data_IF_447138798244
#
_entry.id   IF_447138798244
#
_cell.length_a   1.000
_cell.length_b   1.000
_cell.length_c   1.000
_cell.angle_alpha   90.00
_cell.angle_beta   90.00
_cell.angle_gamma   90.00
#
_symmetry.space_group_name_H-M   'P 1'
#
loop_
_entity.id
_entity.type
_entity.pdbx_description
1 polymer ?
#
# COMPACT_ATOMS: atom_id res chain seq x y z
N UNK A 1 16.50 23.27 -2.56
CA UNK A 1 16.76 22.96 -0.76
C UNK A 1 15.03 22.42 -0.59
N UNK A 2 14.97 21.39 -0.19
CA UNK A 2 14.02 20.87 0.43
C UNK A 2 13.34 21.28 2.14
N UNK A 3 12.12 21.76 1.94
CA UNK A 3 11.45 22.00 3.01
C UNK A 3 10.40 20.76 3.63
N UNK A 4 10.62 20.05 4.53
CA UNK A 4 9.47 19.24 5.04
C UNK A 4 8.23 19.61 5.69
N UNK A 5 7.15 19.34 5.66
CA UNK A 5 6.35 19.86 6.55
C UNK A 5 6.02 19.05 7.30
N UNK A 6 6.18 19.32 8.53
CA UNK A 6 5.31 18.43 9.96
C UNK A 6 5.80 17.22 9.97
N UNK A 7 7.16 16.99 9.49
CA UNK A 7 7.77 15.56 9.48
C UNK A 7 7.83 15.33 11.35
N UNK A 8 7.11 14.00 11.67
CA UNK A 8 7.78 13.68 13.11
C UNK A 8 9.16 13.14 13.09
N UNK A 9 9.64 13.26 14.50
CA UNK A 9 11.10 12.92 15.01
C UNK A 9 11.78 11.43 14.28
N UNK A 10 10.81 10.64 14.28
CA UNK A 10 11.15 9.02 13.38
C UNK A 10 11.17 9.50 12.42
N UNK A 11 10.44 10.25 11.55
CA UNK A 11 10.39 10.38 10.20
C UNK A 11 12.04 10.78 9.66
N UNK A 12 12.61 11.76 10.32
CA UNK A 12 13.62 12.72 9.28
C UNK A 12 14.48 12.21 9.27
N UNK A 13 15.01 11.30 9.96
CA UNK A 13 16.30 10.47 9.03
C UNK A 13 16.13 10.13 7.94
N UNK A 14 14.66 9.19 7.72
CA UNK A 14 14.36 8.94 6.55
C UNK A 14 14.51 10.05 5.37
N UNK A 15 13.47 10.92 6.06
CA UNK A 15 12.98 11.52 4.58
C UNK A 15 14.98 12.33 4.15
N UNK A 16 15.61 12.82 5.07
CA UNK A 16 17.26 12.87 4.87
C UNK A 16 17.66 11.72 4.15
N UNK A 17 17.79 10.76 4.05
CA UNK A 17 17.93 9.87 2.77
C UNK A 17 17.65 9.96 1.56
N UNK A 18 16.17 9.78 1.84
CA UNK A 18 15.23 9.65 0.21
C UNK A 18 15.57 11.14 -0.18
N UNK A 19 16.25 12.04 0.02
CA UNK A 19 16.40 13.59 -0.10
C UNK A 19 17.96 13.43 -0.15
N UNK A 20 18.68 12.72 -0.29
CA UNK A 20 20.11 12.69 -0.31
C UNK A 20 20.87 13.26 -1.35
N UNK A 21 21.92 14.65 -1.10
CA UNK A 21 22.04 15.33 -2.30
C UNK A 21 21.34 16.77 -2.25
N UNK A 22 20.53 16.44 -1.75
CA UNK A 22 19.21 17.62 -0.96
C UNK A 22 19.92 18.21 0.44
N UNK A 23 19.80 19.47 0.29
CA UNK A 23 19.14 20.21 1.38
C UNK A 23 18.26 20.35 2.56
N UNK A 24 18.09 19.51 3.30
CA UNK A 24 16.64 19.36 3.73
C UNK A 24 16.27 20.24 4.73
N UNK A 25 15.34 21.08 5.35
CA UNK A 25 14.92 21.85 6.16
C UNK A 25 13.45 21.17 6.86
N UNK A 26 13.46 21.35 8.21
CA UNK A 26 11.95 20.51 8.59
C UNK A 26 11.23 22.05 9.24
N UNK A 27 10.06 21.93 8.60
CA UNK A 27 9.30 23.28 8.92
C UNK A 27 7.89 22.75 9.48
N UNK A 28 7.40 23.87 10.38
CA UNK A 28 5.78 23.73 10.64
C UNK A 28 5.15 24.83 11.00
N UNK A 29 5.84 25.73 10.12
CA UNK A 29 4.51 26.91 9.69
C UNK A 29 5.44 27.58 8.05
N UNK A 30 4.47 28.25 7.39
CA UNK A 30 4.80 28.46 6.14
C UNK A 30 5.79 29.36 6.31
N UNK A 31 5.77 31.16 7.01
CA UNK A 31 6.94 31.60 6.95
C UNK A 31 8.14 30.99 6.95
N UNK A 32 8.49 29.82 7.57
CA UNK A 32 9.86 29.16 6.90
C UNK A 32 10.47 28.86 5.85
N UNK A 33 9.31 28.60 5.16
CA UNK A 33 9.36 28.25 3.68
C UNK A 33 9.96 29.45 2.83
N UNK A 34 11.09 29.19 2.02
CA UNK A 34 11.38 30.34 0.61
C UNK A 34 10.78 30.41 -0.24
N UNK A 35 10.72 31.29 -0.91
CA UNK A 35 10.43 31.85 -2.55
C UNK A 35 11.37 30.36 -3.73
N UNK A 36 10.54 30.03 -4.34
CA UNK A 36 11.31 29.26 -5.44
C UNK A 36 11.66 27.60 -5.22
N UNK A 37 11.48 27.42 -3.56
CA UNK A 37 11.88 26.13 -3.02
C UNK A 37 10.85 25.12 -3.13
N UNK A 38 11.30 23.86 -2.89
CA UNK A 38 10.52 23.04 -2.69
C UNK A 38 9.67 22.38 -1.15
N UNK A 39 8.72 21.98 -1.59
CA UNK A 39 7.88 21.94 0.11
C UNK A 39 7.45 20.31 -0.13
N UNK A 40 7.96 19.43 0.46
CA UNK A 40 7.35 17.54 0.90
C UNK A 40 6.53 17.58 1.64
N UNK A 41 5.03 17.19 1.60
CA UNK A 41 3.93 17.06 2.58
C UNK A 41 4.06 15.57 2.56
N UNK A 42 3.69 14.51 3.52
CA UNK A 42 3.34 13.60 3.56
C UNK A 42 2.17 13.22 3.22
N UNK A 43 1.38 12.14 2.35
CA UNK A 43 0.03 11.65 1.58
C UNK A 43 -0.79 13.33 1.58
N UNK A 44 -1.75 13.07 1.42
CA UNK A 44 -2.91 13.86 1.21
C UNK A 44 -2.91 15.13 1.56
N UNK A 45 -1.89 14.98 2.71
CA UNK A 45 -1.75 16.39 4.22
C UNK A 45 -2.44 17.53 3.45
N UNK A 46 -3.11 18.55 3.92
CA UNK A 46 -3.13 19.64 3.55
C UNK A 46 -2.10 20.82 2.83
N UNK A 47 -2.22 21.38 1.97
CA UNK A 47 -0.87 22.38 1.49
C UNK A 47 -1.13 23.63 2.45
N UNK A 48 -0.19 24.02 3.73
CA UNK A 48 -0.41 24.85 4.12
C UNK A 48 -0.81 26.30 3.25
N UNK A 49 -1.43 27.56 4.26
CA UNK A 49 -1.76 28.86 3.69
C UNK A 49 -0.41 29.18 3.67
N UNK A 50 -1.04 30.52 3.33
CA UNK A 50 0.02 31.63 2.78
C UNK A 50 1.48 31.30 2.87
N UNK A 51 1.73 29.97 1.60
CA UNK A 51 3.10 30.23 1.28
C UNK A 51 3.69 31.30 0.20
N UNK A 52 5.16 31.20 -0.19
CA UNK A 52 5.62 32.12 -0.84
C UNK A 52 5.32 31.99 -2.32
N UNK A 53 4.86 32.76 -3.37
CA UNK A 53 5.40 32.32 -4.81
C UNK A 53 6.21 31.32 -5.10
N UNK A 54 6.03 30.64 -6.25
CA UNK A 54 6.94 29.60 -7.14
C UNK A 54 7.21 28.50 -6.01
N UNK A 55 6.44 28.12 -5.23
CA UNK A 55 7.01 27.07 -4.14
C UNK A 55 6.39 25.51 -4.81
N UNK A 56 6.96 24.63 -5.33
CA UNK A 56 7.06 23.43 -5.84
C UNK A 56 6.24 22.75 -4.89
N UNK A 57 5.35 21.40 -4.66
CA UNK A 57 4.58 20.71 -3.97
C UNK A 57 5.39 19.67 -4.29
N UNK A 58 5.67 18.68 -3.42
CA UNK A 58 6.11 16.84 -3.60
C UNK A 58 5.03 16.32 -2.63
N UNK A 59 4.05 15.44 -2.48
CA UNK A 59 4.00 14.20 -1.95
C UNK A 59 4.44 13.35 -1.68
N UNK A 60 4.51 13.13 -0.47
CA UNK A 60 5.56 11.36 -0.13
C UNK A 60 4.37 10.33 0.25
N UNK A 61 4.89 9.15 -0.02
CA UNK A 61 4.47 8.13 0.78
C UNK A 61 5.12 7.38 1.03
N UNK A 62 4.80 6.16 1.91
CA UNK A 62 5.59 4.75 1.83
C UNK A 62 5.31 3.91 0.55
N UNK A 63 6.43 3.43 -0.37
CA UNK A 63 6.28 2.59 -1.18
C UNK A 63 5.56 1.11 -1.51
N UNK A 64 5.52 0.59 -2.67
CA UNK A 64 4.59 -0.75 -2.40
C UNK A 64 5.16 -1.96 -1.90
N UNK A 65 6.96 -2.02 -1.82
CA UNK A 65 7.56 -2.87 -1.53
C UNK A 65 8.61 -2.29 0.04
N UNK A 66 8.00 -2.34 1.47
CA UNK A 66 8.08 -1.39 2.55
C UNK A 66 9.23 -1.93 3.00
N UNK A 67 8.54 -3.31 3.76
CA UNK A 67 9.29 -3.80 4.74
C UNK A 67 9.85 -5.26 5.19
N UNK A 68 9.94 -5.63 6.11
CA UNK A 68 9.61 -7.57 7.17
C UNK A 68 8.90 -7.30 7.51
N UNK A 69 7.90 -6.87 7.80
CA UNK A 69 6.54 -6.44 9.21
C UNK A 69 5.66 -5.35 9.21
N UNK A 70 5.27 -5.05 9.93
CA UNK A 70 4.05 -4.33 10.30
C UNK A 70 4.74 -2.52 10.27
N UNK A 71 4.07 -2.15 9.49
CA UNK A 71 4.04 -0.54 9.31
C UNK A 71 4.23 0.03 10.55
N UNK A 72 3.49 -0.66 11.65
CA UNK A 72 3.76 0.12 12.96
C UNK A 72 4.88 -0.19 13.66
N UNK A 73 5.58 -1.09 13.64
CA UNK A 73 6.65 -1.50 14.49
C UNK A 73 8.01 -0.44 14.19
N UNK A 74 7.42 0.80 13.62
CA UNK A 74 8.54 1.71 12.79
C UNK A 74 9.59 0.90 12.64
N UNK A 75 9.48 0.01 11.45
CA UNK A 75 10.34 -0.43 10.77
C UNK A 75 10.71 0.26 9.33
N UNK A 76 11.99 0.91 8.98
CA UNK A 76 12.38 1.71 8.49
C UNK A 76 12.13 1.56 6.96
N UNK A 77 11.16 1.79 6.10
CA UNK A 77 10.91 2.24 4.95
C UNK A 77 12.26 1.67 3.56
N UNK A 78 12.04 0.46 2.62
CA UNK A 78 12.93 0.51 1.67
C UNK A 78 12.76 1.23 0.65
N UNK A 79 11.68 2.05 0.19
CA UNK A 79 10.89 2.51 -0.53
C UNK A 79 10.04 3.42 -0.15
N UNK A 80 10.04 4.84 -0.83
CA UNK A 80 8.74 5.92 -0.75
C UNK A 80 8.84 5.97 -2.25
N UNK A 81 7.58 6.82 -2.54
CA UNK A 81 6.99 7.46 -3.52
C UNK A 81 6.99 8.78 -3.48
N UNK A 82 7.73 9.82 -4.48
CA UNK A 82 7.77 11.27 -4.79
C UNK A 82 6.77 11.61 -5.43
N UNK A 83 5.73 12.16 -5.44
CA UNK A 83 4.86 12.46 -6.30
C UNK A 83 4.35 14.27 -6.39
N UNK A 84 4.89 14.64 -7.49
CA UNK A 84 4.35 16.14 -7.76
C UNK A 84 3.63 16.57 -8.30
N UNK A 85 2.07 15.69 -8.82
CA UNK A 85 0.91 16.02 -9.27
C UNK A 85 0.06 15.98 -8.04
N UNK A 86 0.13 14.35 -7.57
CA UNK A 86 -1.11 13.81 -6.84
C UNK A 86 -0.52 12.84 -5.66
N UNK A 87 -1.52 12.12 -5.08
CA UNK A 87 -0.66 10.61 -4.80
C UNK A 87 -1.12 9.17 -5.27
N UNK A 88 -0.73 8.19 -5.37
CA UNK A 88 -1.36 7.05 -6.34
C UNK A 88 -2.69 7.01 -6.01
N UNK A 89 -2.83 6.79 -4.06
CA UNK A 89 -4.14 6.75 -4.24
C UNK A 89 -5.14 7.37 -3.94
N UNK A 90 -4.76 8.92 -4.51
CA UNK A 90 -6.24 9.87 -4.55
C UNK A 90 -7.00 9.95 -6.06
N UNK A 91 -7.74 9.31 -5.99
CA UNK A 91 -8.49 9.15 -7.40
C UNK A 91 -9.56 10.51 -7.46
N UNK A 92 -9.15 11.42 -6.86
CA UNK A 92 -9.96 12.82 -7.61
C UNK A 92 -9.15 13.28 -8.50
N UNK A 93 -8.14 13.34 -8.60
CA UNK A 93 -6.94 14.67 -9.30
C UNK A 93 -5.74 13.09 -10.04
N UNK A 94 -5.10 13.58 -11.08
CA UNK A 94 -4.41 12.79 -11.72
C UNK A 94 -2.76 13.03 -10.29
N UNK A 95 -2.47 11.65 -10.67
CA UNK A 95 -0.93 11.53 -10.35
C UNK A 95 0.38 11.33 -11.01
N UNK A 96 1.46 11.26 -10.58
CA UNK A 96 2.34 11.00 -11.76
C UNK A 96 2.35 9.62 -11.63
N UNK A 97 2.25 8.78 -10.90
CA UNK A 97 1.98 7.32 -11.60
C UNK A 97 0.89 6.91 -12.79
N UNK A 98 -0.56 7.95 -12.37
CA UNK A 98 -1.61 7.65 -13.60
C UNK A 98 -1.15 8.21 -14.58
N UNK A 99 -0.24 9.16 -15.05
CA UNK A 99 0.81 10.20 -15.85
C UNK A 99 1.24 9.13 -16.13
N UNK A 100 2.23 8.49 -15.65
CA UNK A 100 3.41 7.15 -16.23
C UNK A 100 2.93 6.15 -16.94
N UNK A 101 1.63 5.77 -16.27
CA UNK A 101 0.97 5.08 -16.49
C UNK A 101 0.48 4.45 -17.89
N UNK A 102 -0.37 6.04 -17.89
CA UNK A 102 -0.78 6.33 -19.46
C UNK A 102 0.00 6.94 -20.54
N UNK A 103 1.12 7.00 -20.19
CA UNK A 103 1.91 8.08 -21.29
C UNK A 103 3.12 7.09 -21.56
N UNK A 104 4.19 5.95 -20.73
CA UNK A 104 5.13 5.12 -20.88
C UNK A 104 5.14 4.57 -22.29
N UNK A 105 5.84 4.24 -22.75
CA UNK A 105 6.07 3.36 -23.79
C UNK A 105 7.13 2.31 -23.03
N UNK A 106 6.37 0.95 -22.72
CA UNK A 106 6.88 0.30 -22.30
C UNK A 106 7.81 -0.38 -23.23
N UNK A 107 8.96 -0.50 -23.06
CA UNK A 107 10.02 -1.42 -23.95
C UNK A 107 10.21 -2.73 -23.55
N UNK A 108 10.60 -3.73 -24.58
CA UNK A 108 10.59 -4.97 -24.25
C UNK A 108 11.32 -5.75 -23.66
N UNK A 109 12.78 -5.03 -23.17
CA UNK A 109 13.40 -5.08 -22.36
C UNK A 109 13.12 -4.75 -20.68
N UNK A 110 12.30 -3.77 -20.43
CA UNK A 110 11.81 -3.47 -19.48
C UNK A 110 10.51 -4.04 -19.18
N UNK A 111 9.54 -4.38 -19.85
CA UNK A 111 8.64 -5.84 -19.83
C UNK A 111 8.91 -7.19 -19.37
N UNK A 112 10.52 -7.70 -19.59
CA UNK A 112 11.49 -8.96 -19.41
C UNK A 112 11.33 -8.63 -18.24
N UNK A 113 11.59 -7.40 -17.12
CA UNK A 113 12.97 -6.91 -16.36
C UNK A 113 11.54 -7.29 -15.38
N UNK A 114 10.10 -6.33 -16.09
CA UNK A 114 9.14 -6.25 -14.80
C UNK A 114 8.67 -7.97 -14.26
N UNK A 115 8.66 -8.53 -15.52
CA UNK A 115 8.04 -9.90 -15.41
C UNK A 115 9.11 -10.80 -14.22
N UNK A 116 10.47 -11.02 -14.78
CA UNK A 116 11.26 -11.15 -13.74
C UNK A 116 11.06 -10.95 -12.38
N UNK A 117 11.19 -9.64 -12.22
CA UNK A 117 10.53 -8.92 -11.00
C UNK A 117 9.53 -9.06 -10.43
N UNK A 118 8.46 -9.50 -11.18
CA UNK A 118 7.26 -9.58 -10.48
C UNK A 118 7.72 -11.50 -9.86
N UNK A 119 7.96 -12.05 -10.28
CA UNK A 119 8.47 -13.72 -10.36
C UNK A 119 8.93 -13.83 -8.90
N UNK A 120 10.00 -13.05 -8.73
CA UNK A 120 10.65 -12.91 -7.65
C UNK A 120 9.93 -12.37 -6.26
N UNK A 121 9.18 -11.21 -6.26
CA UNK A 121 8.26 -10.92 -5.52
C UNK A 121 7.48 -11.51 -4.87
N UNK A 122 6.80 -12.42 -5.90
CA UNK A 122 5.47 -13.47 -5.40
C UNK A 122 5.79 -14.75 -4.76
N UNK A 123 7.37 -15.02 -5.40
CA UNK A 123 8.20 -16.67 -4.71
C UNK A 123 8.54 -16.07 -3.58
N UNK A 124 9.21 -14.99 -3.11
CA UNK A 124 9.66 -14.56 -2.10
C UNK A 124 8.82 -14.67 -0.46
N UNK A 125 7.29 -14.99 -1.43
CA UNK A 125 6.46 -14.96 -0.14
C UNK A 125 6.22 -13.75 0.14
N UNK A 126 6.54 -12.42 -0.06
CA UNK A 126 6.76 -11.14 0.63
C UNK A 126 5.61 -10.48 -0.02
N UNK A 127 4.86 -9.64 0.90
CA UNK A 127 3.76 -9.20 0.88
C UNK A 127 3.61 -7.59 1.84
N UNK A 128 3.06 -7.20 1.75
CA UNK A 128 3.04 -5.29 2.55
C UNK A 128 2.69 -5.58 4.51
N UNK A 129 2.37 -6.77 4.98
CA UNK A 129 2.30 -7.32 6.40
C UNK A 129 2.51 -9.07 5.90
N UNK A 130 4.01 -9.43 6.38
CA UNK A 130 4.22 -10.31 6.50
C UNK A 130 3.33 -11.00 8.10
N UNK A 131 2.72 -10.63 8.61
CA UNK A 131 1.77 -11.40 9.74
C UNK A 131 1.04 -12.72 9.24
N UNK A 132 1.77 -13.56 9.88
CA UNK A 132 0.29 -14.76 9.99
C UNK A 132 1.51 -16.01 10.08
N UNK A 133 1.43 -17.11 10.61
CA UNK A 133 2.27 -18.62 10.84
C UNK A 133 1.68 -19.63 10.53
N UNK A 134 0.09 -19.73 10.88
CA UNK A 134 -0.67 -20.98 9.92
C UNK A 134 -1.18 -21.27 8.48
N UNK A 135 -0.87 -22.33 8.02
CA UNK A 135 -1.33 -22.85 6.83
C UNK A 135 -3.28 -22.40 6.80
N UNK A 136 -3.29 -22.01 5.38
CA UNK A 136 -4.85 -22.30 5.63
C UNK A 136 -5.87 -23.22 4.51
N UNK A 137 -6.05 -24.25 5.41
CA UNK A 137 -6.58 -25.11 4.28
C UNK A 137 -7.78 -24.51 3.25
N UNK A 138 -7.87 -24.47 2.20
CA UNK A 138 -8.92 -23.78 1.28
C UNK A 138 -9.97 -24.72 1.58
N UNK A 139 -11.55 -24.62 1.68
CA UNK A 139 -12.50 -25.18 1.93
C UNK A 139 -12.95 -25.97 0.94
N UNK A 140 -13.28 -27.51 1.95
CA UNK A 140 -13.39 -28.69 0.05
C UNK A 140 -14.79 -27.88 -0.54
N UNK A 141 -14.92 -27.20 -1.16
CA UNK A 141 -16.07 -27.30 -1.70
C UNK A 141 -16.17 -26.72 -3.36
N UNK A 142 -17.44 -26.82 -4.32
CA UNK A 142 -17.50 -26.53 -5.48
C UNK A 142 -17.62 -25.28 -5.61
N UNK A 143 -17.60 -24.26 -4.54
CA UNK A 143 -17.97 -22.70 -4.54
C UNK A 143 -16.64 -22.08 -5.16
N UNK A 144 -16.82 -21.16 -5.77
CA UNK A 144 -15.77 -19.68 -5.64
C UNK A 144 -15.43 -19.37 -4.33
N UNK A 145 -14.37 -19.26 -4.22
CA UNK A 145 -13.70 -19.23 -3.27
C UNK A 145 -13.11 -17.26 -2.86
N UNK A 146 -13.91 -16.42 -2.48
CA UNK A 146 -13.66 -14.92 -2.41
C UNK A 146 -12.99 -14.30 -1.40
N UNK A 147 -11.58 -14.23 -1.25
CA UNK A 147 -11.21 -13.09 -0.33
C UNK A 147 -12.03 -11.72 -0.40
N UNK A 148 -12.08 -10.99 0.91
CA UNK A 148 -12.35 -9.67 0.96
C UNK A 148 -11.55 -9.42 2.29
N UNK A 149 -10.68 -8.36 2.03
CA UNK A 149 -9.61 -8.09 2.87
C UNK A 149 -9.90 -6.80 3.66
N UNK A 150 -10.21 -7.01 4.88
CA UNK A 150 -10.50 -5.46 5.80
C UNK A 150 -9.38 -4.39 5.45
N UNK A 151 -9.80 -3.12 5.67
CA UNK A 151 -8.55 -2.09 5.92
C UNK A 151 -8.82 -1.22 6.92
N UNK A 152 -8.15 -0.72 7.22
CA UNK A 152 -8.71 0.93 8.34
C UNK A 152 -9.59 1.85 7.63
N UNK A 153 -10.60 1.89 8.21
CA UNK A 153 -11.54 3.28 7.86
C UNK A 153 -11.43 4.08 7.69
N UNK A 154 -10.28 4.65 8.53
CA UNK A 154 -9.55 6.15 8.03
C UNK A 154 -8.36 6.35 7.39
N UNK A 155 -7.90 5.28 6.68
CA UNK A 155 -7.10 5.50 5.81
C UNK A 155 -7.13 6.20 4.79
N UNK A 156 -6.62 6.88 4.59
CA UNK A 156 -6.29 8.00 3.46
C UNK A 156 -7.16 7.65 1.72
N UNK A 157 -6.19 6.39 1.50
CA UNK A 157 -6.73 5.43 0.74
C UNK A 157 -8.00 5.51 -0.05
N UNK A 158 -8.95 5.16 1.69
CA UNK A 158 -10.52 5.31 1.28
C UNK A 158 -11.11 6.67 1.50
N UNK A 159 -10.52 7.40 2.05
CA UNK A 159 -11.28 9.38 1.95
C UNK A 159 -11.18 9.78 0.14
N UNK A 160 -10.06 9.52 -0.11
CA UNK A 160 -9.57 9.83 -1.81
C UNK A 160 -9.62 8.81 -2.93
N UNK A 161 -10.20 7.24 -2.59
CA UNK A 161 -9.91 6.57 -3.40
C UNK A 161 -11.51 5.63 -3.36
N UNK A 162 -12.22 5.86 -2.64
CA UNK A 162 -13.50 5.33 -2.57
C UNK A 162 -14.32 5.95 -2.74
N UNK A 163 -15.05 6.79 -3.35
CA UNK A 163 -16.24 7.22 -3.63
C UNK A 163 -17.45 7.12 -3.34
N UNK A 164 -17.99 5.31 -3.34
CA UNK A 164 -18.95 4.94 -3.13
C UNK A 164 -18.72 4.25 -1.55
N UNK A 165 -18.94 2.61 -1.82
CA UNK A 165 -18.61 1.98 -0.10
C UNK A 165 -17.22 2.55 0.06
N UNK A 166 -17.66 2.69 1.73
CA UNK A 166 -16.26 3.13 2.88
C UNK A 166 -16.08 2.48 4.02
N UNK A 167 -16.60 1.41 4.01
CA UNK A 167 -16.65 0.77 5.07
C UNK A 167 -16.58 -0.86 4.79
N UNK A 168 -16.01 -0.91 5.58
CA UNK A 168 -15.67 -2.58 5.74
C UNK A 168 -16.60 -3.79 5.40
N UNK A 169 -17.67 -3.32 6.61
CA UNK A 169 -19.07 -3.56 6.69
C UNK A 169 -19.70 -3.88 5.28
N UNK A 170 -19.95 -2.75 5.03
CA UNK A 170 -20.09 -2.19 3.70
C UNK A 170 -20.08 -3.02 2.05
N UNK A 171 -18.85 -3.52 2.70
CA UNK A 171 -17.97 -4.06 1.17
C UNK A 171 -18.52 -5.46 1.28
N UNK A 172 -18.25 -6.41 2.97
CA UNK A 172 -19.05 -7.61 3.07
C UNK A 172 -20.63 -7.95 2.62
N UNK A 173 -21.38 -6.93 2.59
CA UNK A 173 -22.58 -6.78 2.21
C UNK A 173 -22.67 -6.86 0.97
N UNK A 174 -21.78 -5.93 0.28
CA UNK A 174 -21.87 -5.69 -1.22
C UNK A 174 -21.49 -6.82 -2.18
N UNK A 175 -20.17 -7.64 -1.38
CA UNK A 175 -19.47 -8.96 -1.97
C UNK A 175 -20.53 -9.84 -1.67
N UNK A 176 -21.29 -10.23 -0.70
CA UNK A 176 -22.48 -11.29 -0.45
C UNK A 176 -23.58 -11.16 -1.20
N UNK A 177 -24.58 -9.97 -1.44
CA UNK A 177 -25.01 -9.61 -2.14
C UNK A 177 -24.82 -10.15 -4.10
N UNK A 178 -23.69 -9.48 -4.10
CA UNK A 178 -23.43 -10.10 -6.02
C UNK A 178 -22.77 -11.32 -5.42
N UNK A 179 -22.17 -12.24 -5.08
CA UNK A 179 -22.30 -13.63 -4.61
C UNK A 179 -22.59 -14.83 -3.61
N UNK A 180 -24.31 -14.50 -3.72
CA UNK A 180 -24.98 -15.31 -2.74
C UNK A 180 -24.20 -16.69 -2.57
N UNK A 181 -23.69 -17.39 -3.44
CA UNK A 181 -23.36 -18.82 -3.05
C UNK A 181 -22.03 -18.65 -2.51
N UNK A 182 -21.26 -17.84 -3.43
CA UNK A 182 -19.78 -18.29 -3.23
C UNK A 182 -19.24 -18.41 -1.52
N UNK A 183 -18.02 -18.71 -1.67
CA UNK A 183 -17.60 -19.24 0.17
C UNK A 183 -16.70 -17.84 0.20
N UNK A 184 -17.28 -17.00 1.13
CA UNK A 184 -16.17 -15.53 1.57
C UNK A 184 -15.51 -16.09 2.72
N UNK A 185 -13.96 -15.10 2.32
CA UNK A 185 -13.22 -15.46 3.42
C UNK A 185 -12.96 -14.16 4.12
N UNK A 186 -13.18 -13.72 4.87
CA UNK A 186 -12.74 -11.80 5.20
C UNK A 186 -11.68 -11.85 6.14
N UNK A 187 -11.21 -11.44 5.84
CA UNK A 187 -9.63 -11.02 6.50
C UNK A 187 -9.63 -9.55 7.16
N UNK A 188 -9.85 -9.54 8.73
CA UNK A 188 -10.17 -8.19 8.71
C UNK A 188 -8.28 -7.54 8.80
N UNK A 189 -8.01 -6.47 8.88
CA UNK A 189 -6.50 -5.62 8.70
C UNK A 189 -6.01 -6.07 10.04
N UNK A 190 -4.32 -6.33 9.86
CA UNK A 190 -3.62 -6.39 11.10
C UNK A 190 -3.73 -5.49 12.25
N UNK A 191 -3.75 -4.49 11.54
CA UNK A 191 -3.57 -2.77 12.61
C UNK A 191 -4.62 -3.07 13.58
N UNK A 192 -5.93 -3.01 13.17
CA UNK A 192 -6.96 -3.78 14.13
C UNK A 192 -7.20 -4.66 14.81
N UNK A 193 -6.31 -5.50 14.41
CA UNK A 193 -6.67 -6.95 15.15
C UNK A 193 -5.29 -6.30 15.93
N UNK A 194 -4.51 -6.01 16.04
CA UNK A 194 -3.23 -5.61 17.00
C UNK A 194 -3.98 -4.72 18.06
N UNK A 195 -4.95 -3.75 17.79
CA UNK A 195 -5.63 -2.84 18.67
C UNK A 195 -4.62 -1.11 18.61
N UNK A 196 -4.14 -1.43 17.39
CA UNK A 196 -3.56 0.29 16.84
C UNK A 196 -3.72 0.82 16.25
N UNK A 197 -5.02 0.17 15.68
CA UNK A 197 -6.24 1.24 14.82
C UNK A 197 -7.81 0.69 15.27
N UNK A 198 -8.50 1.75 15.73
CA UNK A 198 -9.72 1.30 15.71
C UNK A 198 -10.30 0.43 14.77
N UNK A 199 -11.31 -0.23 15.22
CA UNK A 199 -12.27 -1.08 14.31
C UNK A 199 -13.72 0.07 13.46
N UNK A 200 -13.73 -0.91 12.41
CA UNK A 200 -15.19 -0.23 11.47
C UNK A 200 -15.99 -0.14 12.34
N UNK A 201 -16.86 0.54 11.35
CA UNK A 201 -18.06 1.18 12.12
C UNK A 201 -19.12 -0.40 12.37
N UNK A 202 -19.62 -1.28 13.11
CA UNK A 202 -20.34 -1.85 12.71
C UNK A 202 -19.72 -3.96 12.47
N UNK A 203 -18.36 -3.37 12.15
CA UNK A 203 -17.51 -4.17 11.65
C UNK A 203 -17.22 -5.33 12.62
N UNK A 204 -17.71 -5.52 14.03
CA UNK A 204 -18.41 -6.56 14.93
C UNK A 204 -19.12 -7.94 14.42
N UNK A 205 -19.82 -7.34 13.58
CA UNK A 205 -21.04 -8.22 12.85
C UNK A 205 -20.51 -8.70 11.81
N UNK A 206 -19.31 -8.59 11.32
CA UNK A 206 -18.65 -9.25 10.19
C UNK A 206 -18.58 -10.62 9.58
N UNK A 207 -18.49 -11.36 10.69
CA UNK A 207 -19.11 -12.90 10.78
C UNK A 207 -20.09 -13.67 10.24
N UNK A 208 -21.46 -12.89 10.61
CA UNK A 208 -22.84 -13.02 10.03
C UNK A 208 -22.66 -12.72 8.62
N UNK A 209 -21.82 -12.39 7.65
CA UNK A 209 -21.63 -12.22 6.15
C UNK A 209 -20.74 -12.36 5.88
N UNK A 210 -19.71 -13.30 5.95
CA UNK A 210 -18.54 -14.00 5.70
C UNK A 210 -19.11 -15.62 5.99
N UNK A 211 -18.34 -16.61 5.29
CA UNK A 211 -18.15 -18.05 5.61
C UNK A 211 -17.04 -18.17 6.55
N UNK A 212 -15.93 -17.74 6.62
CA UNK A 212 -14.82 -17.09 7.28
C UNK A 212 -13.96 -16.52 7.67
N UNK A 213 -13.86 -16.07 9.11
CA UNK A 213 -12.79 -15.10 9.11
C UNK A 213 -11.53 -15.65 9.50
N UNK A 214 -10.20 -15.25 8.94
CA UNK A 214 -9.14 -15.58 8.88
C UNK A 214 -8.13 -14.55 9.72
N UNK A 215 -7.54 -14.28 10.87
CA UNK A 215 -6.92 -13.81 11.68
C UNK A 215 -5.41 -13.80 11.59
N UNK A 216 -5.00 -15.16 11.48
CA UNK A 216 -3.37 -15.87 11.56
C UNK A 216 -3.25 -16.33 10.23
N UNK A 217 -3.59 -16.67 9.45
CA UNK A 217 -2.71 -16.65 7.91
C UNK A 217 -2.39 -15.85 7.52
N UNK A 218 -1.09 -16.01 6.78
CA UNK A 218 -0.56 -14.87 5.77
C UNK A 218 -1.35 -14.42 4.76
N UNK A 219 -1.79 -12.95 4.29
CA UNK A 219 -2.31 -12.96 2.53
C UNK A 219 -1.72 -13.33 1.79
N UNK A 220 -0.41 -13.73 1.47
CA UNK A 220 0.46 -14.49 0.38
C UNK A 220 -0.06 -15.73 0.55
N UNK A 221 -0.13 -16.09 1.70
CA UNK A 221 -1.06 -18.03 1.40
C UNK A 221 -2.54 -17.27 0.98
N UNK A 222 -3.15 -16.92 1.53
CA UNK A 222 -4.48 -16.33 1.19
C UNK A 222 -5.07 -16.10 -0.45
N UNK A 223 -3.96 -15.32 -0.61
CA UNK A 223 -3.81 -15.11 -1.67
C UNK A 223 -3.34 -16.24 -3.03
N UNK A 224 -2.61 -16.94 -2.38
CA UNK A 224 -2.24 -17.91 -3.39
C UNK A 224 -3.10 -19.16 -3.55
N UNK A 225 -4.34 -18.94 -2.55
CA UNK A 225 -5.31 -20.52 -2.53
C UNK A 225 -6.64 -20.23 -3.10
N UNK A 226 -6.70 -18.39 -2.95
CA UNK A 226 -8.20 -18.05 -3.37
C UNK A 226 -8.47 -17.51 -4.33
N UNK A 227 -9.98 -17.70 -5.34
CA UNK A 227 -10.17 -17.66 -6.51
C UNK A 227 -10.09 -16.12 -6.91
N UNK A 228 -10.95 -15.58 -5.95
CA UNK A 228 -10.83 -13.88 -6.64
C UNK A 228 -10.98 -12.90 -5.18
N UNK A 229 -10.63 -11.68 -5.58
CA UNK A 229 -10.15 -11.12 -4.34
C UNK A 229 -11.15 -9.89 -4.61
N UNK A 230 -12.04 -9.58 -3.43
CA UNK A 230 -12.95 -8.30 -3.88
C UNK A 230 -12.55 -7.25 -2.67
N UNK A 231 -11.80 -5.82 -2.63
CA UNK A 231 -11.76 -4.62 -2.36
C UNK A 231 -12.16 -3.58 -2.82
N UNK A 232 -12.14 -2.61 -1.56
CA UNK A 232 -12.06 -1.21 -1.89
C UNK A 232 -10.95 -0.67 -2.86
N UNK A 233 -10.10 -0.20 -1.92
CA UNK A 233 -8.49 0.00 -2.20
C UNK A 233 -7.35 -0.24 -2.39
N UNK A 234 -7.42 -1.49 -1.04
CA UNK A 234 -6.31 -2.57 -0.51
C UNK A 234 -5.49 -2.54 -1.47
N UNK A 235 -4.13 -2.53 -1.22
CA UNK A 235 -2.53 -2.65 -1.73
C UNK A 235 -2.92 -4.81 -1.97
N UNK A 236 -3.83 -4.94 -1.23
CA UNK A 236 -3.58 -6.70 -1.72
C UNK A 236 -4.28 -7.04 -2.76
N UNK A 237 -5.73 -5.76 -3.46
CA UNK A 237 -5.80 -6.25 -5.16
C UNK A 237 -4.69 -5.95 -5.99
N UNK A 238 -3.93 -4.99 -5.62
CA UNK A 238 -2.08 -5.07 -6.66
C UNK A 238 -1.89 -6.19 -6.04
N UNK A 239 -1.31 -7.08 -4.74
CA UNK A 239 -0.86 -8.24 -4.80
C UNK A 239 -1.85 -9.37 -5.47
N UNK A 240 -3.01 -9.66 -4.81
CA UNK A 240 -3.60 -10.68 -5.84
C UNK A 240 -3.25 -10.59 -7.22
N UNK A 241 -3.11 -9.69 -8.25
CA UNK A 241 -2.80 -9.11 -9.25
C UNK A 241 -1.91 -10.03 -9.66
N UNK A 242 -0.71 -9.35 -9.18
CA UNK A 242 0.86 -10.32 -9.09
C UNK A 242 0.70 -11.78 -9.15
N UNK A 243 -0.06 -12.03 -8.14
CA UNK A 243 -0.57 -13.72 -8.21
C UNK A 243 -1.61 -14.07 -9.44
N UNK A 244 -1.69 -13.63 -10.62
CA UNK A 244 -3.02 -13.97 -11.38
C UNK A 244 -4.52 -14.01 -10.98
N UNK A 245 -4.39 -13.63 -9.82
CA UNK A 245 -5.94 -13.84 -9.04
C UNK A 245 -6.66 -12.48 -9.84
N UNK A 246 -7.96 -13.27 -9.97
CA UNK A 246 -9.19 -12.15 -10.24
C UNK A 246 -9.29 -10.89 -9.60
N UNK A 247 -9.53 -10.01 -9.71
CA UNK A 247 -10.30 -8.82 -8.95
C UNK A 247 -10.82 -7.87 -9.11
N UNK A 248 -11.74 -7.75 -8.42
CA UNK A 248 -12.98 -6.72 -8.07
C UNK A 248 -13.06 -5.49 -7.22
N UNK A 249 -12.99 -4.42 -7.85
CA UNK A 249 -12.70 -3.01 -7.36
C UNK A 249 -13.93 -2.27 -6.82
N UNK A 250 -14.53 -1.94 -5.67
CA UNK A 250 -15.48 -1.70 -5.16
C UNK A 250 -14.96 -0.20 -5.09
N UNK A 251 -13.73 0.23 -5.02
CA UNK A 251 -12.90 1.44 -5.40
C UNK A 251 -12.73 2.07 -6.10
N UNK A 252 -11.24 2.72 -5.87
CA UNK A 252 -10.79 3.39 -7.69
C UNK A 252 -9.12 3.23 -6.87
N UNK A 253 -8.59 2.49 -6.06
CA UNK A 253 -7.38 2.27 -6.23
C UNK A 253 -6.55 2.65 -7.65
N UNK A 254 -4.97 2.59 -7.26
CA UNK A 254 -4.72 2.87 -8.24
C UNK A 254 -3.88 2.10 -9.45
N UNK A 255 -4.64 0.70 -8.95
CA UNK A 255 -4.23 -0.28 -10.34
C UNK A 255 -5.90 -0.53 -10.77
N UNK A 256 -6.67 0.43 -10.57
CA UNK A 256 -8.05 -0.04 -11.35
C UNK A 256 -8.25 0.88 -12.11
N UNK A 257 -9.34 0.75 -13.16
CA UNK A 257 -9.30 1.51 -14.68
C UNK A 257 -8.56 0.91 -15.80
N UNK A 258 -7.78 -0.08 -15.53
CA UNK A 258 -6.29 -0.17 -16.59
C UNK A 258 -6.81 -1.52 -16.93
N UNK A 259 -8.03 -2.26 -17.32
CA UNK A 259 -8.08 -3.32 -17.81
C UNK A 259 -7.69 -4.84 -17.13
N UNK A 260 -7.18 -4.56 -15.77
CA UNK A 260 -6.86 -5.59 -15.29
C UNK A 260 -7.54 -6.25 -14.27
N UNK A 261 -8.46 -5.55 -13.92
CA UNK A 261 -9.17 -5.24 -12.86
C UNK A 261 -11.13 -5.33 -13.18
N UNK A 262 -11.81 -5.93 -12.32
CA UNK A 262 -13.24 -5.56 -12.42
C UNK A 262 -13.81 -4.49 -11.75
N UNK A 263 -13.98 -3.47 -12.49
CA UNK A 263 -14.02 -2.05 -11.70
C UNK A 263 -15.53 -1.82 -11.72
N UNK A 264 -16.23 -1.66 -10.47
CA UNK A 264 -17.78 -1.32 -10.26
C UNK A 264 -17.74 0.17 -10.25
N UNK A 265 -16.78 0.86 -10.57
CA UNK A 265 -16.58 2.76 -9.95
C UNK A 265 -15.92 2.86 -11.18
N UNK A 266 -16.34 3.51 -12.59
CA UNK A 266 -15.25 3.80 -13.33
C UNK A 266 -14.29 5.21 -12.86
N UNK A 267 -13.10 4.95 -13.61
CA UNK A 267 -11.82 5.96 -13.66
C UNK A 267 -11.63 6.71 -14.81
N UNK A 268 -12.65 7.91 -15.05
CA UNK A 268 -12.78 8.42 -16.83
C UNK A 268 -11.73 8.57 -17.11
N UNK A 269 -10.83 9.01 -16.46
CA UNK A 269 -9.24 9.83 -17.10
C UNK A 269 -8.46 8.29 -17.26
N UNK A 270 -8.27 7.21 -16.71
CA UNK A 270 -7.81 5.56 -17.05
C UNK A 270 -8.61 5.27 -18.44
N UNK A 271 -7.59 5.82 -19.75
CA UNK A 271 -7.95 5.52 -20.88
C UNK A 271 -7.22 4.18 -21.33
N UNK A 272 -6.05 3.83 -21.20
CA UNK A 272 -5.53 2.92 -21.69
C UNK A 272 -5.23 1.46 -21.05
N UNK A 273 -5.37 0.40 -21.99
CA UNK A 273 -5.91 -0.34 -21.03
C UNK A 273 -3.76 -0.99 -21.00
N UNK A 274 -3.92 -1.85 -19.81
CA UNK A 274 -2.10 -2.32 -19.41
C UNK A 274 -2.31 -3.83 -19.50
N UNK A 275 -1.18 -4.52 -20.01
CA UNK A 275 -0.55 -5.50 -19.61
C UNK A 275 -0.52 -5.79 -17.97
N UNK A 276 -0.20 -7.15 -16.87
CA UNK A 276 -0.34 -7.06 -15.81
C UNK A 276 1.76 -6.61 -15.67
N UNK A 277 2.60 -6.74 -16.82
CA UNK A 277 3.73 -6.40 -16.51
C UNK A 277 4.30 -5.09 -16.52
N UNK A 278 3.43 -3.89 -17.53
CA UNK A 278 3.44 -3.21 -17.88
C UNK A 278 3.21 -2.07 -15.92
N UNK A 279 1.58 -2.34 -15.71
CA UNK A 279 1.50 -2.27 -14.23
C UNK A 279 2.98 -2.22 -13.14
N UNK A 280 3.28 -3.58 -13.34
CA UNK A 280 4.25 -3.73 -12.36
C UNK A 280 5.52 -2.90 -12.75
N UNK A 281 5.80 -2.43 -14.40
CA UNK A 281 7.07 -1.59 -14.46
C UNK A 281 6.76 0.05 -14.00
N UNK A 282 5.73 0.31 -13.59
CA UNK A 282 5.29 1.64 -13.40
C UNK A 282 5.26 1.57 -12.13
N UNK A 283 4.64 0.56 -11.50
CA UNK A 283 4.57 1.18 -10.03
C UNK A 283 5.50 0.35 -9.36
N UNK A 284 6.54 -0.64 -9.87
CA UNK A 284 7.38 -1.39 -8.77
C UNK A 284 8.75 -0.97 -8.98
N UNK A 285 9.01 -0.35 -10.71
CA UNK A 285 10.39 0.07 -10.95
C UNK A 285 10.48 1.24 -11.33
N UNK A 286 9.49 2.11 -11.95
CA UNK A 286 10.24 3.38 -12.40
C UNK A 286 9.27 4.78 -11.08
N UNK A 287 8.00 4.50 -10.88
CA UNK A 287 7.31 5.36 -9.68
C UNK A 287 8.04 5.16 -8.31
N UNK A 288 8.61 4.26 -8.12
CA UNK A 288 8.81 4.63 -6.31
C UNK A 288 10.45 4.27 -6.44
N UNK A 289 11.28 5.53 -5.39
CA UNK A 289 12.43 5.46 -5.19
C UNK A 289 13.12 4.80 -4.45
N UNK A 290 13.80 3.80 -4.28
CA UNK A 290 14.24 2.83 -3.01
C UNK A 290 15.42 3.01 -3.06
N UNK A 291 15.92 2.90 -1.27
CA UNK A 291 17.18 3.30 -0.29
C UNK A 291 17.67 2.40 0.56
N UNK A 292 18.64 1.52 0.28
CA UNK A 292 19.01 0.78 0.83
C UNK A 292 19.04 0.99 1.94
N UNK A 293 19.00 -0.52 2.94
CA UNK A 293 19.27 -0.93 4.27
C UNK A 293 20.81 -0.22 5.23
N UNK A 294 21.84 -0.92 4.36
CA UNK A 294 22.92 -1.03 4.33
C UNK A 294 23.67 0.52 4.21
N UNK A 295 23.43 0.59 3.03
CA UNK A 295 24.35 1.82 2.04
C UNK A 295 23.81 3.02 2.95
N UNK A 296 22.43 3.27 3.18
CA UNK A 296 21.73 4.37 2.89
C UNK A 296 21.72 5.09 2.05
N UNK A 297 21.80 4.59 0.37
CA UNK A 297 21.72 5.43 -0.69
C UNK A 297 20.60 4.91 -1.49
N UNK A 298 20.16 5.66 -2.64
CA UNK A 298 19.21 5.18 -3.13
C UNK A 298 19.84 4.07 -4.50
N UNK A 299 18.84 2.85 -4.40
CA UNK A 299 19.65 1.32 -4.89
C UNK A 299 17.87 1.39 -6.34
N UNK A 300 18.31 -0.09 -6.34
CA UNK A 300 17.46 -0.08 -7.79
C UNK A 300 16.02 -1.01 -6.71
N UNK A 301 15.29 -1.50 -7.03
CA UNK A 301 14.17 -2.43 -7.13
C UNK A 301 14.73 -3.85 -6.52
N UNK A 302 15.16 -4.29 -7.55
CA UNK A 302 16.32 -5.66 -7.55
C UNK A 302 16.62 -5.59 -5.99
N UNK A 303 17.98 -4.72 -5.94
CA UNK A 303 18.77 -4.76 -5.10
C UNK A 303 17.93 -4.81 -3.71
N UNK A 304 17.42 -3.78 -3.49
CA UNK A 304 15.83 -3.54 -2.48
C UNK A 304 15.48 -5.11 -2.13
N UNK A 305 15.19 -5.27 -2.91
CA UNK A 305 14.10 -7.19 -2.75
C UNK A 305 15.30 -7.69 -2.11
N UNK A 306 16.62 -8.16 -2.65
CA UNK A 306 17.13 -9.22 -2.37
C UNK A 306 17.54 -8.52 -1.06
N UNK A 307 18.04 -7.43 -0.89
CA UNK A 307 18.13 -6.95 1.32
C UNK A 307 16.90 -7.16 1.73
N UNK A 308 15.59 -7.26 1.33
CA UNK A 308 14.48 -7.65 2.23
C UNK A 308 14.25 -9.13 2.44
N UNK A 309 14.50 -9.86 1.42
CA UNK A 309 14.74 -11.01 1.52
C UNK A 309 15.67 -11.87 2.52
N UNK A 310 16.96 -11.15 2.04
CA UNK A 310 18.09 -11.58 3.15
C UNK A 310 17.85 -11.26 4.61
N UNK A 311 17.17 -9.73 5.13
CA UNK A 311 16.57 -9.19 6.04
C UNK A 311 15.90 -10.14 6.69
N UNK A 312 14.50 -10.98 6.04
CA UNK A 312 13.75 -11.69 6.32
C UNK A 312 14.39 -13.03 6.80
N UNK A 313 15.22 -13.17 6.54
CA UNK A 313 15.79 -15.16 6.31
C UNK A 313 16.87 -14.71 7.74
N UNK A 314 17.54 -13.42 8.62
CA UNK A 314 18.09 -13.23 9.59
C UNK A 314 17.20 -13.00 10.52
N UNK A 315 16.06 -12.60 10.49
CA UNK A 315 14.94 -12.05 11.87
C UNK A 315 13.93 -13.51 12.03
N UNK A 316 14.02 -14.22 11.28
CA UNK A 316 13.09 -15.03 11.30
C UNK A 316 11.41 -14.85 11.15
N UNK A 317 10.49 -15.84 11.16
CA UNK A 317 9.28 -15.31 10.89
C UNK A 317 8.60 -15.32 12.52
N UNK A 318 9.19 -15.33 13.28
CA UNK A 318 8.43 -14.68 14.72
C UNK A 318 8.76 -13.30 15.11
N UNK A 319 7.43 -12.73 15.41
CA UNK A 319 7.38 -11.42 16.04
C UNK A 319 8.04 -11.36 17.57
N UNK A 320 9.15 -11.34 17.82
CA UNK A 320 9.58 -11.35 19.02
C UNK A 320 9.32 -10.43 20.13
N UNK A 321 9.02 -11.55 21.26
CA UNK A 321 8.35 -11.32 22.28
C UNK A 321 8.57 -9.56 23.02
N UNK A 322 9.69 -8.93 23.21
CA UNK A 322 10.35 -7.63 23.04
C UNK A 322 9.39 -6.52 22.07
N UNK A 323 9.26 -7.19 20.59
CA UNK A 323 8.66 -6.24 19.83
C UNK A 323 6.94 -5.83 20.04
N UNK A 324 6.33 -7.23 20.76
CA UNK A 324 5.14 -7.17 21.68
C UNK A 324 4.87 -6.16 22.46
N UNK A 325 6.00 -5.97 23.46
CA UNK A 325 6.94 -5.01 24.65
C UNK A 325 6.62 -3.39 24.20
N UNK A 326 7.38 -3.62 22.90
CA UNK A 326 7.64 -2.15 22.14
C UNK A 326 6.69 -1.50 21.64
N UNK A 327 5.61 -2.72 21.19
CA UNK A 327 4.49 -1.97 20.57
C UNK A 327 3.09 -1.84 22.39
N UNK A 328 3.03 -2.00 22.86
CA UNK A 328 2.69 -1.25 24.11
C UNK A 328 3.25 -0.26 24.49
N UNK A 329 4.55 0.55 24.28
CA UNK A 329 5.49 1.43 24.76
C UNK A 329 4.69 2.54 23.54
N UNK A 330 5.20 2.27 22.09
CA UNK A 330 4.86 3.04 21.41
C UNK A 330 3.20 3.75 21.42
N UNK A 331 1.93 2.63 22.26
CA UNK A 331 0.82 3.05 22.51
C UNK A 331 0.67 4.32 23.06
N UNK A 332 1.91 4.46 24.24
CA UNK A 332 1.38 5.87 24.87
C UNK A 332 2.62 6.67 25.21
N UNK A 333 3.63 6.58 23.99
CA UNK A 333 4.35 7.81 23.71
C UNK A 333 4.03 8.36 21.73
N UNK A 334 4.01 7.77 21.07
CA UNK A 334 3.67 8.38 19.81
C UNK A 334 2.25 8.86 19.33
N UNK A 335 1.02 8.65 20.18
CA UNK A 335 -0.06 9.15 20.13
C UNK A 335 -0.66 9.16 18.94
N UNK A 336 -0.43 7.60 18.26
CA UNK A 336 -0.99 7.53 17.24
C UNK A 336 -2.81 7.41 17.47
N UNK A 337 -2.94 8.73 17.58
CA UNK A 337 -4.50 8.52 17.14
C UNK A 337 -5.16 8.16 15.83
#
# INVERSE_FOLDING_TARGET
>A
MVYAWDFSRWKKPVVRQFFEGSRVVFVRRASQVKPGSTLALWGCRPVPDNLPDGVRIIRLEDGFLRSVGLGADLIRPLSWVIDTCGIYYDATRPSDLEILLQTTEFTSGLLIRAASFRERVVSSGLTKYNVGSRSWQRPQSDKRVILVPGQVESDASLAFGAPGIRSNLGLLHAVRQAHPHAWLVYKPHPDVLAGLRAKGKGEDEAAAWCDEQVTDVSMGELLSRVDEVHVLTSLAGFEALLRGRAVTCYGQPFYAGWGLTTDLLAVPRRTRQLSLDELVAGVLLLYPAYVGLGSGRCTTAESALDELVTWRASVGDHVTWWRKLFRVILRRIVGVR
#
